data_IF_880696381311
#
_entry.id   IF_880696381311
#
_cell.length_a   1.000
_cell.length_b   1.000
_cell.length_c   1.000
_cell.angle_alpha   90.00
_cell.angle_beta   90.00
_cell.angle_gamma   90.00
#
_symmetry.space_group_name_H-M   'P 1'
#
loop_
_entity.id
_entity.type
_entity.pdbx_description
1 polymer ?
#
# COMPACT_ATOMS: atom_id res chain seq x y z
N UNK A 1 60.48 -53.09 23.95
CA UNK A 1 59.34 -53.20 24.65
C UNK A 1 58.91 -51.60 24.91
N UNK A 2 57.48 -51.11 24.07
CA UNK A 2 56.62 -50.51 24.73
C UNK A 2 55.73 -50.02 23.82
N UNK A 3 54.56 -50.61 23.97
CA UNK A 3 54.01 -50.22 22.88
C UNK A 3 52.86 -48.65 23.08
N UNK A 4 53.25 -48.34 21.71
CA UNK A 4 52.33 -46.61 21.95
C UNK A 4 50.99 -46.58 21.16
N UNK A 5 50.19 -46.80 21.81
CA UNK A 5 48.51 -46.69 21.71
C UNK A 5 48.06 -45.72 21.09
N UNK A 6 47.62 -45.09 19.75
CA UNK A 6 47.29 -44.03 18.97
C UNK A 6 45.72 -44.52 18.87
N UNK A 7 44.86 -43.08 20.25
CA UNK A 7 43.91 -42.57 20.43
C UNK A 7 43.33 -41.95 18.81
N UNK A 8 43.05 -42.35 18.23
CA UNK A 8 41.84 -41.79 16.97
C UNK A 8 40.75 -41.02 17.79
N UNK A 9 40.65 -39.62 17.94
CA UNK A 9 39.54 -39.30 18.09
C UNK A 9 38.76 -38.67 16.78
N UNK A 10 37.46 -39.25 16.89
CA UNK A 10 36.95 -39.30 15.81
C UNK A 10 36.05 -37.75 16.24
N UNK A 11 36.14 -36.71 15.56
CA UNK A 11 35.60 -35.65 15.57
C UNK A 11 34.03 -35.42 14.61
N UNK A 12 32.81 -36.18 15.57
CA UNK A 12 31.80 -35.53 14.60
C UNK A 12 31.21 -34.30 14.63
N UNK A 13 31.37 -33.93 13.29
CA UNK A 13 30.78 -32.69 12.88
C UNK A 13 29.30 -32.73 12.83
N UNK A 14 28.87 -32.30 14.31
CA UNK A 14 26.77 -31.75 14.15
C UNK A 14 26.88 -31.12 12.98
N UNK A 15 26.62 -31.71 11.83
CA UNK A 15 25.86 -30.14 11.34
C UNK A 15 24.23 -30.09 11.58
N UNK A 16 24.20 -29.57 12.08
CA UNK A 16 22.86 -28.85 12.49
C UNK A 16 22.20 -28.01 11.26
N UNK A 17 21.38 -28.62 10.73
CA UNK A 17 20.40 -28.28 9.68
C UNK A 17 19.35 -27.47 10.11
N UNK A 18 19.62 -26.28 10.17
CA UNK A 18 18.51 -25.28 10.28
C UNK A 18 16.93 -25.43 9.33
N UNK A 19 16.12 -26.77 10.14
CA UNK A 19 15.16 -27.25 9.52
C UNK A 19 13.94 -25.83 10.15
N UNK A 20 14.23 -25.12 8.89
CA UNK A 20 12.86 -23.94 9.10
C UNK A 20 11.98 -24.51 9.87
N UNK A 21 11.45 -24.26 11.31
CA UNK A 21 9.91 -24.48 11.60
C UNK A 21 9.21 -24.14 10.90
N UNK A 22 8.54 -24.95 10.20
CA UNK A 22 7.06 -24.25 9.75
C UNK A 22 6.16 -24.23 11.05
N UNK A 23 5.84 -22.79 11.45
CA UNK A 23 5.21 -22.44 12.21
C UNK A 23 3.78 -23.57 12.14
N UNK A 24 3.99 -24.61 13.29
CA UNK A 24 2.69 -25.28 13.18
C UNK A 24 1.50 -24.26 13.87
N UNK A 25 0.21 -24.71 13.15
CA UNK A 25 -0.98 -24.03 13.06
C UNK A 25 -1.09 -24.00 14.71
N UNK A 26 -1.65 -23.24 15.13
CA UNK A 26 -1.70 -22.93 16.64
C UNK A 26 -2.88 -24.26 17.18
N UNK A 27 -3.13 -25.48 17.76
CA UNK A 27 -4.34 -25.95 17.75
C UNK A 27 -5.32 -25.47 19.53
N UNK A 28 -4.38 -24.46 19.67
CA UNK A 28 -5.28 -23.90 20.92
C UNK A 28 -6.50 -22.84 20.54
N UNK A 29 -5.96 -21.81 19.16
CA UNK A 29 -6.73 -21.34 18.53
C UNK A 29 -7.75 -21.54 17.96
N UNK A 30 -7.41 -22.74 16.45
CA UNK A 30 -8.16 -22.98 15.62
C UNK A 30 -8.70 -24.39 15.73
N UNK A 31 -9.15 -24.90 15.44
CA UNK A 31 -9.70 -26.34 14.81
C UNK A 31 -10.37 -26.29 13.72
N UNK A 32 -9.66 -27.29 12.64
CA UNK A 32 -10.30 -27.70 11.27
C UNK A 32 -11.47 -27.62 11.10
N UNK A 33 -12.00 -28.46 12.25
CA UNK A 33 -13.44 -29.11 11.92
C UNK A 33 -14.45 -27.78 12.43
N UNK A 34 -13.97 -27.28 13.90
CA UNK A 34 -14.74 -26.50 13.80
C UNK A 34 -14.73 -24.85 14.02
N UNK A 35 -13.55 -24.64 13.22
CA UNK A 35 -12.65 -22.91 13.00
C UNK A 35 -12.02 -22.25 14.37
N UNK A 36 -12.87 -20.95 14.28
CA UNK A 36 -12.06 -20.59 15.36
C UNK A 36 -12.71 -21.25 17.08
N UNK A 37 -11.78 -21.69 17.85
CA UNK A 37 -12.46 -21.85 19.25
C UNK A 37 -12.63 -20.85 19.90
N UNK A 38 -14.22 -21.09 20.86
CA UNK A 38 -14.83 -19.92 21.28
C UNK A 38 -13.60 -20.02 22.63
N UNK A 39 -13.58 -18.26 23.39
CA UNK A 39 -12.87 -18.06 24.20
C UNK A 39 -11.04 -17.56 23.69
N UNK A 40 -10.75 -17.82 22.14
CA UNK A 40 -9.44 -17.50 21.79
C UNK A 40 -9.59 -15.93 22.29
N UNK A 41 -8.27 -15.63 22.39
CA UNK A 41 -8.11 -13.98 22.48
C UNK A 41 -7.98 -13.20 21.08
N UNK A 42 -8.98 -12.19 21.34
CA UNK A 42 -9.07 -11.77 19.61
C UNK A 42 -7.59 -11.69 19.04
N UNK A 43 -6.36 -10.92 19.71
CA UNK A 43 -5.09 -11.05 19.24
C UNK A 43 -4.79 -11.54 18.55
N UNK A 44 -4.47 -13.13 19.75
CA UNK A 44 -3.93 -14.75 19.27
C UNK A 44 -4.67 -14.96 18.12
N UNK A 45 -6.20 -15.10 17.67
CA UNK A 45 -6.70 -14.93 16.46
C UNK A 45 -6.45 -14.28 15.63
N UNK A 46 -6.06 -13.08 15.36
CA UNK A 46 -5.61 -12.22 14.68
C UNK A 46 -3.79 -12.79 14.18
N UNK A 47 -3.21 -13.34 14.82
CA UNK A 47 -2.01 -13.62 15.29
C UNK A 47 -1.65 -14.70 13.89
N UNK A 48 -2.81 -15.95 14.44
CA UNK A 48 -3.29 -16.98 13.72
C UNK A 48 -3.89 -16.83 12.03
N UNK A 49 -4.41 -16.05 12.36
CA UNK A 49 -4.95 -15.55 10.77
C UNK A 49 -3.61 -15.46 9.79
N UNK A 50 -3.04 -14.40 10.35
CA UNK A 50 -1.23 -13.66 10.01
C UNK A 50 -0.78 -14.63 9.41
N UNK A 51 -0.14 -15.69 10.68
CA UNK A 51 0.45 -17.26 9.74
C UNK A 51 0.14 -17.75 8.83
N UNK A 52 -1.54 -18.33 8.78
CA UNK A 52 -2.29 -18.99 8.00
C UNK A 52 -2.61 -17.90 6.16
N UNK A 53 -2.67 -17.00 6.41
CA UNK A 53 -2.20 -16.32 5.16
C UNK A 53 -0.99 -16.13 4.79
N UNK A 54 -0.03 -15.98 5.05
CA UNK A 54 1.52 -16.44 4.89
C UNK A 54 1.74 -17.61 4.71
N UNK A 55 0.61 -18.89 5.06
CA UNK A 55 1.84 -20.29 4.52
C UNK A 55 0.51 -20.42 3.62
N UNK A 56 -0.58 -19.43 3.21
CA UNK A 56 -1.50 -19.86 1.80
C UNK A 56 -2.66 -20.62 2.47
N UNK A 57 -2.97 -20.56 3.38
CA UNK A 57 -4.73 -20.96 4.24
C UNK A 57 -5.31 -19.73 4.42
N UNK A 58 -5.55 -19.33 3.04
CA UNK A 58 -6.48 -18.25 2.85
C UNK A 58 -7.29 -18.32 3.86
N UNK A 59 -8.44 -19.41 2.86
CA UNK A 59 -9.85 -19.67 4.00
C UNK A 59 -9.99 -19.29 5.61
N UNK A 60 -8.64 -19.91 5.88
CA UNK A 60 -8.64 -20.33 7.85
C UNK A 60 -7.97 -18.74 8.01
N UNK A 61 -7.77 -18.18 7.28
CA UNK A 61 -6.92 -16.79 7.60
C UNK A 61 -8.38 -16.13 7.56
N UNK A 62 -9.14 -15.78 6.56
CA UNK A 62 -10.45 -15.15 6.68
C UNK A 62 -11.54 -15.19 7.51
N UNK A 63 -11.54 -16.49 8.28
CA UNK A 63 -12.38 -17.19 9.51
C UNK A 63 -11.81 -16.54 10.37
N UNK A 64 -10.39 -16.45 10.68
CA UNK A 64 -9.91 -16.08 11.83
C UNK A 64 -9.80 -14.32 11.82
N UNK A 65 -10.15 -14.04 10.61
CA UNK A 65 -9.64 -12.60 10.52
C UNK A 65 -11.53 -12.00 10.87
N UNK A 66 -12.27 -12.80 10.33
CA UNK A 66 -13.70 -12.66 10.75
C UNK A 66 -14.43 -12.55 12.67
N UNK A 67 -13.52 -13.14 13.11
CA UNK A 67 -13.71 -13.82 14.48
C UNK A 67 -12.73 -12.12 15.28
N UNK A 68 -11.89 -11.78 14.96
CA UNK A 68 -11.15 -11.11 15.64
C UNK A 68 -11.18 -9.48 15.37
N UNK A 69 -11.73 -9.44 13.91
CA UNK A 69 -12.91 -8.17 13.45
C UNK A 69 -13.99 -7.67 14.16
N UNK A 70 -14.96 -9.07 14.61
CA UNK A 70 -15.99 -9.13 15.41
C UNK A 70 -15.71 -8.77 17.02
N UNK A 71 -14.37 -8.95 17.41
CA UNK A 71 -14.33 -9.11 18.91
C UNK A 71 -13.09 -7.36 18.73
N UNK A 72 -13.24 -6.12 17.64
CA UNK A 72 -12.69 -5.64 17.70
C UNK A 72 -11.35 -5.25 17.58
N UNK A 73 -10.70 -5.91 16.46
CA UNK A 73 -9.19 -5.97 16.21
C UNK A 73 -9.05 -5.30 14.92
N UNK A 74 -8.85 -3.98 14.93
CA UNK A 74 -9.02 -2.87 13.83
C UNK A 74 -8.85 -3.97 12.63
N UNK A 75 -7.18 -4.56 12.66
CA UNK A 75 -6.15 -4.82 11.83
C UNK A 75 -6.65 -6.14 11.10
N UNK A 76 -7.47 -6.73 11.94
CA UNK A 76 -7.83 -7.53 11.13
C UNK A 76 -9.46 -7.58 10.09
N UNK A 77 -10.34 -6.47 10.63
CA UNK A 77 -11.07 -5.50 10.00
C UNK A 77 -10.86 -5.32 8.69
N UNK A 78 -9.49 -4.19 9.08
CA UNK A 78 -9.00 -4.33 7.86
C UNK A 78 -8.48 -5.10 6.49
N UNK A 79 -7.63 -6.19 7.25
CA UNK A 79 -7.19 -7.36 6.41
C UNK A 79 -8.27 -8.31 5.51
N UNK A 80 -9.58 -8.39 6.36
CA UNK A 80 -10.90 -9.10 5.91
C UNK A 80 -11.39 -8.02 4.90
N UNK A 81 -11.11 -6.73 4.72
CA UNK A 81 -11.65 -5.19 3.77
C UNK A 81 -11.38 -5.83 2.60
N UNK A 82 -9.39 -5.83 2.98
CA UNK A 82 -8.63 -5.91 1.63
C UNK A 82 -9.02 -7.53 0.99
N UNK A 83 -8.99 -8.46 1.65
CA UNK A 83 -9.79 -9.76 1.26
C UNK A 83 -10.48 -9.96 0.10
N UNK A 84 -11.65 -9.34 0.34
CA UNK A 84 -13.52 -9.06 0.13
C UNK A 84 -12.96 -8.08 -0.98
N UNK A 85 -12.00 -7.00 -1.31
CA UNK A 85 -11.86 -6.28 -2.30
C UNK A 85 -11.28 -6.78 -3.52
N UNK A 86 -9.96 -7.73 -2.77
CA UNK A 86 -9.02 -8.68 -3.95
C UNK A 86 -9.56 -9.51 -4.44
N UNK A 87 -10.55 -10.49 -3.86
CA UNK A 87 -11.19 -11.80 -4.22
C UNK A 87 -9.82 -12.63 -3.32
N UNK A 88 -9.29 -12.11 -2.37
CA UNK A 88 -8.15 -12.87 -1.89
C UNK A 88 -8.36 -13.93 -0.84
N UNK A 89 -8.73 -15.14 -1.37
CA UNK A 89 -9.31 -16.46 -0.10
C UNK A 89 -10.88 -16.15 0.30
N UNK A 90 -11.46 -15.32 -0.21
CA UNK A 90 -13.04 -15.34 -0.11
C UNK A 90 -13.23 -14.44 -1.55
N UNK A 91 -14.36 -14.76 -1.86
CA UNK A 91 -15.34 -14.52 -3.14
C UNK A 91 -15.22 -12.60 -2.99
N UNK A 92 -14.39 -12.42 -4.14
CA UNK A 92 -14.42 -10.72 -4.16
C UNK A 92 -16.03 -10.36 -4.02
N UNK A 93 -16.48 -9.32 -2.95
CA UNK A 93 -17.20 -8.23 -2.64
C UNK A 93 -16.94 -6.67 -2.55
N UNK A 94 -16.70 -5.91 -3.25
CA UNK A 94 -16.78 -4.82 -3.20
C UNK A 94 -17.51 -4.04 -2.10
N UNK A 95 -18.69 -4.54 -1.82
CA UNK A 95 -20.11 -4.14 -0.88
C UNK A 95 -19.76 -4.39 0.57
N UNK A 96 -19.04 -5.63 0.48
CA UNK A 96 -18.77 -6.24 2.03
C UNK A 96 -17.69 -5.56 2.33
N UNK A 97 -16.80 -5.19 1.54
CA UNK A 97 -15.50 -4.52 1.77
C UNK A 97 -16.05 -2.99 2.17
N UNK A 98 -16.83 -2.35 1.47
CA UNK A 98 -17.41 -1.00 1.50
C UNK A 98 -17.72 -1.23 3.16
N UNK A 99 -18.08 -2.22 3.56
CA UNK A 99 -18.77 -2.04 4.84
C UNK A 99 -17.62 -2.20 5.93
N UNK A 100 -16.86 -3.27 5.79
CA UNK A 100 -15.75 -3.34 6.62
C UNK A 100 -14.78 -1.95 6.91
N UNK A 101 -14.45 -1.50 5.20
CA UNK A 101 -13.45 0.52 5.27
C UNK A 101 -14.45 1.14 6.41
N UNK A 102 -15.70 1.39 6.31
CA UNK A 102 -16.77 2.29 6.88
C UNK A 102 -16.69 1.54 8.60
N UNK A 103 -16.31 0.82 8.84
CA UNK A 103 -16.34 0.03 10.46
C UNK A 103 -14.97 0.79 10.73
N UNK A 104 -13.97 0.51 10.06
CA UNK A 104 -12.77 0.80 10.52
C UNK A 104 -12.68 2.33 10.84
N UNK A 105 -13.09 3.38 9.83
CA UNK A 105 -13.23 4.65 9.99
C UNK A 105 -14.36 5.63 11.26
N UNK A 106 -15.36 4.79 11.55
CA UNK A 106 -16.33 4.10 12.74
C UNK A 106 -15.14 4.66 13.99
N UNK A 107 -14.29 3.48 14.39
CA UNK A 107 -13.60 3.76 15.24
C UNK A 107 -12.35 4.56 15.53
N UNK A 108 -12.75 5.08 17.53
CA UNK A 108 -12.05 5.84 17.53
C UNK A 108 -10.63 5.45 18.04
N UNK A 109 -10.05 6.20 17.48
CA UNK A 109 -8.11 5.33 17.46
C UNK A 109 -7.62 6.54 17.57
N UNK A 110 -6.64 6.13 18.96
CA UNK A 110 -6.09 7.28 19.36
C UNK A 110 -5.06 7.87 18.14
N UNK A 111 -4.79 9.55 18.46
CA UNK A 111 -3.71 9.96 17.54
C UNK A 111 -2.37 9.25 17.72
N UNK A 112 -1.79 9.20 16.62
CA UNK A 112 -0.14 8.75 16.39
C UNK A 112 0.01 6.77 16.73
N UNK A 113 -1.23 6.60 17.25
CA UNK A 113 -0.92 4.60 16.85
C UNK A 113 -0.83 4.60 16.04
N UNK A 114 -0.61 3.04 15.88
CA UNK A 114 -0.30 2.12 14.88
C UNK A 114 -1.93 1.74 13.56
N UNK A 115 -2.46 2.07 14.55
CA UNK A 115 -4.18 1.63 13.89
C UNK A 115 -4.40 3.35 13.36
N UNK A 116 -3.83 4.28 12.95
CA UNK A 116 -3.91 5.42 12.25
C UNK A 116 -3.63 4.85 11.06
N UNK A 117 -3.02 3.97 10.24
CA UNK A 117 -2.50 3.97 9.40
C UNK A 117 -3.60 2.95 8.47
N UNK A 118 -4.53 2.35 9.18
CA UNK A 118 -5.41 1.14 8.95
C UNK A 118 -6.97 2.19 8.69
N UNK A 119 -7.27 3.51 9.60
CA UNK A 119 -7.94 4.41 9.38
C UNK A 119 -7.34 4.50 7.65
N UNK A 120 -6.08 5.43 7.60
CA UNK A 120 -5.72 6.10 7.03
C UNK A 120 -6.16 5.66 5.49
N UNK A 121 -5.72 4.02 5.29
CA UNK A 121 -6.12 3.28 4.50
C UNK A 121 -7.66 3.15 3.83
N UNK A 122 -8.10 2.88 5.09
CA UNK A 122 -9.70 3.15 4.94
C UNK A 122 -10.45 4.09 4.27
N UNK A 123 -10.16 5.46 4.61
CA UNK A 123 -10.35 6.51 3.71
C UNK A 123 -10.14 6.44 2.68
N UNK A 124 -8.99 5.90 2.28
CA UNK A 124 -8.77 6.02 0.07
C UNK A 124 -9.83 5.45 0.21
N UNK A 125 -9.50 3.61 0.65
CA UNK A 125 -10.69 2.99 0.27
C UNK A 125 -12.28 3.19 -0.16
N UNK A 126 -12.25 4.13 0.81
CA UNK A 126 -13.97 4.42 0.35
C UNK A 126 -14.35 5.52 -0.45
N UNK A 127 -13.06 6.48 -0.14
CA UNK A 127 -13.13 7.48 -1.46
C UNK A 127 -13.35 6.82 -2.83
N UNK A 128 -12.21 5.92 -3.14
CA UNK A 128 -12.30 5.01 -4.57
C UNK A 128 -13.70 4.26 -5.02
N UNK A 129 -14.05 3.63 -4.00
CA UNK A 129 -15.63 3.23 -4.07
C UNK A 129 -16.50 4.28 -4.23
N UNK A 130 -16.40 5.84 -3.66
CA UNK A 130 -17.58 6.19 -3.64
C UNK A 130 -17.36 6.90 -5.00
N UNK A 131 -15.85 7.10 -5.80
CA UNK A 131 -16.18 7.57 -7.10
C UNK A 131 -16.34 7.27 -8.22
N UNK A 132 -16.40 5.85 -8.25
CA UNK A 132 -16.92 4.43 -9.31
C UNK A 132 -18.51 4.02 -8.82
N UNK A 133 -18.66 4.26 -7.29
CA UNK A 133 -19.79 3.36 -7.04
C UNK A 133 -19.88 2.19 -7.17
N UNK A 134 -20.63 1.11 -6.72
CA UNK A 134 -20.89 -0.44 -6.09
C UNK A 134 -21.47 -0.90 -6.83
N UNK A 135 -21.62 -1.40 -8.16
CA UNK A 135 -22.43 -1.93 -8.94
C UNK A 135 -23.10 -3.33 -8.27
N UNK A 136 -24.74 -2.93 -8.18
CA UNK A 136 -25.76 -4.15 -7.82
C UNK A 136 -25.56 -3.89 -6.23
N UNK A 137 -25.09 -2.39 -5.75
CA UNK A 137 -25.67 -2.05 -3.99
C UNK A 137 -26.02 -0.31 -3.92
N UNK A 138 -26.47 -0.02 -2.84
CA UNK A 138 -26.59 1.31 -2.71
C UNK A 138 -25.56 2.31 -2.51
N UNK A 139 -24.39 1.93 -2.86
CA UNK A 139 -23.26 2.94 -2.81
C UNK A 139 -23.44 3.42 -4.46
N UNK A 140 -23.33 4.32 -4.80
CA UNK A 140 -23.81 5.16 -6.20
C UNK A 140 -22.52 5.90 -5.87
N UNK A 141 -22.26 6.38 -7.35
CA UNK A 141 -21.29 7.32 -7.41
C UNK A 141 -21.53 8.84 -7.62
N UNK A 142 -20.46 9.29 -6.36
CA UNK A 142 -20.54 10.34 -5.26
C UNK A 142 -19.07 10.80 -5.55
N UNK A 143 -18.93 11.82 -6.11
CA UNK A 143 -17.25 12.53 -6.42
C UNK A 143 -17.21 13.18 -5.13
N UNK A 144 -18.60 13.96 -4.72
CA UNK A 144 -18.16 14.87 -3.44
C UNK A 144 -17.99 14.47 -2.41
N UNK A 145 -18.92 13.14 -2.42
CA UNK A 145 -18.20 12.22 -0.77
C UNK A 145 -16.94 11.60 -0.56
N UNK A 146 -16.31 11.50 -2.41
CA UNK A 146 -14.94 11.20 -2.14
C UNK A 146 -14.08 11.77 -2.23
N UNK A 147 -14.35 13.31 -2.53
CA UNK A 147 -13.35 14.22 -1.99
C UNK A 147 -13.61 14.64 -0.76
N UNK A 148 -14.12 13.97 -0.13
CA UNK A 148 -14.40 14.84 1.72
C UNK A 148 -13.36 13.50 2.32
N UNK A 149 -13.97 12.31 1.82
CA UNK A 149 -12.75 10.70 1.86
C UNK A 149 -11.44 11.51 1.67
N UNK A 150 -10.84 11.52 0.81
CA UNK A 150 -9.53 11.70 0.31
C UNK A 150 -9.39 13.13 1.13
N UNK A 151 -9.58 14.03 1.27
CA UNK A 151 -9.30 15.28 2.03
C UNK A 151 -9.01 15.03 3.43
N UNK A 152 -9.95 14.09 4.19
CA UNK A 152 -9.58 13.81 5.40
C UNK A 152 -8.16 12.75 5.38
N UNK A 153 -8.25 11.80 4.60
CA UNK A 153 -6.82 11.09 4.77
C UNK A 153 -5.83 11.73 4.05
N UNK A 154 -5.50 12.47 3.08
CA UNK A 154 -4.07 13.91 2.39
C UNK A 154 -4.65 14.72 4.03
N UNK A 155 -5.27 15.19 4.66
CA UNK A 155 -4.61 16.24 5.67
C UNK A 155 -4.47 15.86 7.12
N UNK A 156 -5.39 14.73 7.36
CA UNK A 156 -4.97 14.38 8.93
C UNK A 156 -4.17 13.57 8.89
N UNK A 157 -3.78 12.36 7.86
CA UNK A 157 -2.84 11.40 7.82
C UNK A 157 -1.69 11.30 7.08
N UNK A 158 -1.94 12.76 5.76
CA UNK A 158 -0.69 12.38 4.90
C UNK A 158 -0.80 11.55 4.11
N UNK A 159 -1.50 11.19 4.04
CA UNK A 159 -1.61 9.62 3.15
C UNK A 159 -0.95 10.18 1.80
N UNK A 160 -0.22 9.41 0.83
CA UNK A 160 0.36 10.15 -0.01
C UNK A 160 -0.85 9.49 -1.52
N UNK A 161 -1.46 8.52 -1.34
CA UNK A 161 -2.55 8.27 -2.28
C UNK A 161 -3.83 9.14 -2.22
N UNK A 162 -4.15 9.57 -1.31
CA UNK A 162 -4.96 10.67 -1.04
C UNK A 162 -4.84 12.13 -1.00
N UNK A 163 -3.14 12.19 -1.18
CA UNK A 163 -2.91 13.81 -1.75
C UNK A 163 -2.37 13.48 -3.16
N UNK A 164 -2.27 12.66 -3.65
CA UNK A 164 -2.41 12.32 -5.74
C UNK A 164 -3.51 12.46 -5.50
N UNK A 165 -4.53 12.26 -5.27
CA UNK A 165 -6.24 11.86 -5.73
C UNK A 165 -6.46 13.40 -5.18
N UNK A 166 -6.37 14.05 -4.71
CA UNK A 166 -6.83 15.34 -4.23
C UNK A 166 -5.88 16.31 -5.86
N UNK A 167 -4.38 15.59 -5.63
CA UNK A 167 -3.84 16.71 -6.92
C UNK A 167 -4.97 15.97 -8.22
N UNK A 168 -5.12 14.91 -8.83
CA UNK A 168 -5.97 14.91 -9.50
C UNK A 168 -7.35 15.45 -9.57
N UNK A 169 -7.94 15.62 -8.28
CA UNK A 169 -9.17 16.79 -8.26
C UNK A 169 -9.23 17.87 -8.86
N UNK A 170 -8.45 18.72 -8.14
CA UNK A 170 -7.94 19.92 -8.48
C UNK A 170 -7.24 20.01 -10.33
N UNK A 171 -6.69 19.17 -10.53
CA UNK A 171 -6.39 19.44 -12.31
C UNK A 171 -7.39 19.38 -12.54
N UNK A 172 -8.32 18.41 -12.66
CA UNK A 172 -9.46 18.03 -13.48
C UNK A 172 -10.91 19.11 -12.92
N UNK A 173 -11.24 19.64 -11.89
CA UNK A 173 -12.20 20.38 -11.27
C UNK A 173 -13.25 19.10 -10.97
N UNK A 174 -13.05 17.95 -10.28
CA UNK A 174 -13.99 17.37 -9.97
C UNK A 174 -14.08 17.11 -8.30
N UNK A 175 -15.20 16.17 -8.21
CA UNK A 175 -15.57 16.45 -6.62
C UNK A 175 -16.06 17.43 -5.56
N UNK A 176 -16.43 18.89 -6.61
CA UNK A 176 -17.06 20.30 -6.02
C UNK A 176 -15.66 21.06 -6.07
N UNK A 177 -14.14 21.04 -6.05
CA UNK A 177 -13.80 21.49 -6.12
C UNK A 177 -13.16 22.69 -7.41
N UNK A 178 -12.69 23.54 -7.51
CA UNK A 178 -12.73 24.20 -8.81
C UNK A 178 -11.13 24.19 -9.64
N UNK A 179 -10.82 23.99 -10.67
CA UNK A 179 -9.79 23.22 -11.21
C UNK A 179 -8.64 24.61 -10.78
N UNK A 180 -7.68 23.90 -11.06
CA UNK A 180 -6.04 24.54 -10.48
C UNK A 180 -5.26 23.83 -10.26
N UNK A 181 -4.32 24.08 -11.42
CA UNK A 181 -3.21 23.78 -11.64
C UNK A 181 -2.13 23.86 -10.33
N UNK A 182 -2.30 24.98 -9.79
CA UNK A 182 -1.47 25.30 -8.98
C UNK A 182 -1.67 24.66 -7.40
N UNK A 183 -3.06 24.35 -7.30
CA UNK A 183 -3.57 23.56 -6.20
C UNK A 183 -2.63 22.04 -6.48
N UNK A 184 -3.47 21.69 -7.52
CA UNK A 184 -2.94 20.46 -8.10
C UNK A 184 -0.90 20.19 -7.84
N UNK A 185 -0.69 20.93 -7.84
CA UNK A 185 0.67 21.08 -8.57
C UNK A 185 1.39 20.84 -6.88
N UNK A 186 0.67 21.89 -5.49
CA UNK A 186 1.15 21.44 -4.46
C UNK A 186 0.58 19.70 -3.85
N UNK A 187 -0.58 19.27 -4.24
CA UNK A 187 -0.86 17.74 -3.57
C UNK A 187 -0.32 17.33 -4.03
N UNK A 188 0.43 17.31 -5.55
CA UNK A 188 1.40 16.53 -6.13
C UNK A 188 2.63 16.10 -5.39
N UNK A 189 3.32 17.11 -4.94
CA UNK A 189 4.73 17.65 -4.59
C UNK A 189 4.58 17.02 -3.03
N UNK A 190 3.18 17.07 -2.07
CA UNK A 190 3.39 16.28 -1.06
C UNK A 190 3.50 14.69 -1.24
N UNK A 191 2.79 14.25 -2.32
CA UNK A 191 2.59 12.90 -2.33
C UNK A 191 4.30 12.30 -2.75
N UNK A 192 4.70 13.34 -4.24
CA UNK A 192 5.64 12.75 -4.51
C UNK A 192 7.25 13.11 -3.44
N UNK A 193 6.81 13.94 -2.35
CA UNK A 193 7.92 13.90 -1.16
C UNK A 193 7.77 12.55 -0.36
N UNK A 194 6.78 11.91 -0.25
CA UNK A 194 6.25 10.90 0.13
C UNK A 194 7.33 9.42 -0.48
N UNK A 195 7.46 9.98 -1.72
CA UNK A 195 7.83 8.53 -2.82
C UNK A 195 6.78 8.30 -3.22
N UNK A 196 5.75 8.93 -3.61
CA UNK A 196 4.70 8.10 -4.63
C UNK A 196 4.79 8.83 -5.74
N UNK A 197 4.93 8.01 -6.54
CA UNK A 197 5.84 7.59 -8.38
C UNK A 197 4.80 8.40 -9.14
N UNK A 198 3.19 7.95 -8.95
CA UNK A 198 2.47 8.58 -10.39
C UNK A 198 2.42 10.35 -9.55
N UNK A 199 2.54 10.45 -8.50
CA UNK A 199 2.82 12.16 -8.12
C UNK A 199 3.88 12.79 -8.38
N UNK A 200 4.84 12.22 -8.44
CA UNK A 200 6.16 12.58 -9.42
C UNK A 200 6.25 12.97 -10.91
N UNK A 201 5.52 11.78 -10.90
CA UNK A 201 5.48 11.40 -12.94
C UNK A 201 4.84 12.79 -13.01
N UNK A 202 3.51 13.31 -12.71
CA UNK A 202 2.27 14.47 -12.91
C UNK A 202 2.71 15.42 -12.06
N UNK A 203 3.41 15.56 -11.63
CA UNK A 203 3.94 17.23 -10.69
C UNK A 203 5.33 17.23 -12.20
N UNK A 204 6.32 16.29 -12.16
CA UNK A 204 7.11 16.30 -13.69
C UNK A 204 6.61 17.09 -14.95
N UNK A 205 5.69 16.11 -15.47
CA UNK A 205 5.37 16.59 -16.42
C UNK A 205 4.21 18.03 -16.94
N UNK A 206 3.53 18.46 -15.20
CA UNK A 206 3.27 19.74 -15.01
C UNK A 206 4.38 21.32 -15.03
N UNK A 207 5.79 20.37 -14.44
CA UNK A 207 6.74 21.05 -14.90
C UNK A 207 7.63 21.60 -16.06
N UNK A 208 6.89 20.47 -16.96
CA UNK A 208 7.74 19.95 -18.37
C UNK A 208 6.76 20.99 -19.29
N UNK A 209 5.24 20.84 -19.10
CA UNK A 209 4.50 21.75 -19.80
C UNK A 209 4.66 23.62 -19.31
N UNK A 210 5.45 23.73 -17.78
CA UNK A 210 5.80 25.03 -17.60
C UNK A 210 6.89 25.49 -18.42
N UNK A 211 7.75 24.80 -19.24
CA UNK A 211 8.94 25.11 -19.38
C UNK A 211 10.28 24.83 -18.59
N UNK A 212 9.88 24.15 -18.07
CA UNK A 212 11.14 23.33 -17.25
C UNK A 212 11.43 22.43 -17.20
N UNK A 213 11.85 22.25 -18.41
CA UNK A 213 12.24 21.15 -19.35
C UNK A 213 12.86 19.96 -18.25
N UNK A 214 13.90 20.71 -18.16
CA UNK A 214 14.98 19.29 -17.70
C UNK A 214 14.68 18.59 -16.07
N UNK A 215 14.02 19.69 -15.44
CA UNK A 215 13.46 19.47 -13.91
C UNK A 215 12.54 18.20 -14.37
N UNK A 216 11.35 18.94 -14.99
CA UNK A 216 10.10 17.83 -15.69
C UNK A 216 10.19 16.35 -16.31
N UNK A 217 11.40 16.49 -16.97
CA UNK A 217 11.81 15.25 -17.92
C UNK A 217 12.77 14.54 -16.76
N UNK A 218 13.26 15.02 -15.48
CA UNK A 218 14.79 13.89 -14.55
C UNK A 218 13.41 13.59 -13.42
N UNK A 219 11.85 14.40 -13.04
CA UNK A 219 11.03 14.22 -12.48
C UNK A 219 10.39 12.83 -12.89
N UNK A 220 10.19 12.60 -14.26
CA UNK A 220 9.50 11.47 -15.05
C UNK A 220 9.68 10.57 -14.63
N UNK A 221 11.64 10.68 -14.90
CA UNK A 221 12.17 9.24 -15.35
C UNK A 221 12.68 8.74 -14.03
N UNK A 222 13.01 9.35 -12.98
CA UNK A 222 12.97 8.88 -11.64
C UNK A 222 11.77 8.46 -11.11
N UNK A 223 10.76 8.80 -11.14
CA UNK A 223 9.12 8.55 -10.86
C UNK A 223 9.20 7.03 -11.68
N UNK A 224 9.26 6.85 -13.04
CA UNK A 224 9.44 5.37 -14.18
C UNK A 224 10.06 4.46 -13.19
N UNK A 225 11.25 4.62 -12.89
CA UNK A 225 12.39 3.97 -11.78
C UNK A 225 11.69 3.09 -10.27
N UNK A 226 10.92 3.98 -10.21
CA UNK A 226 10.27 3.71 -8.76
C UNK A 226 8.50 3.13 -8.87
N UNK A 227 8.11 3.25 -10.01
CA UNK A 227 6.64 2.49 -10.76
C UNK A 227 6.27 1.46 -10.11
N UNK A 228 5.33 1.23 -9.60
CA UNK A 228 4.78 -0.16 -9.41
C UNK A 228 4.16 -0.50 -10.58
N UNK A 229 4.31 -2.04 -11.47
CA UNK A 229 3.86 -2.67 -12.49
C UNK A 229 2.63 -2.01 -13.11
N UNK A 230 1.67 -1.65 -12.52
CA UNK A 230 0.64 -1.14 -12.55
C UNK A 230 0.79 0.54 -13.43
N UNK A 231 1.58 0.91 -12.60
CA UNK A 231 2.08 2.56 -13.19
C UNK A 231 3.10 2.68 -14.04
N UNK A 232 3.77 1.77 -13.97
CA UNK A 232 4.91 1.90 -15.33
C UNK A 232 3.76 2.11 -16.48
N UNK A 233 3.22 1.41 -17.41
CA UNK A 233 2.89 1.62 -18.81
C UNK A 233 2.48 3.59 -18.99
N UNK A 234 1.65 3.77 -18.28
CA UNK A 234 1.55 5.28 -18.15
C UNK A 234 2.34 5.99 -17.77
N UNK A 235 3.26 5.72 -17.36
CA UNK A 235 4.20 7.01 -16.54
C UNK A 235 5.40 6.80 -18.10
N UNK A 236 5.75 5.74 -18.49
CA UNK A 236 6.65 5.54 -19.14
C UNK A 236 6.00 6.35 -20.89
N UNK A 237 4.78 6.41 -20.87
CA UNK A 237 4.13 6.66 -22.23
C UNK A 237 4.44 8.34 -21.96
N UNK A 238 4.19 9.33 -20.81
CA UNK A 238 4.02 10.15 -20.34
C UNK A 238 5.73 11.27 -20.41
N UNK A 239 6.70 9.69 -20.45
CA UNK A 239 7.84 10.42 -20.50
C UNK A 239 8.12 10.12 -21.35
N UNK A 240 8.09 9.05 -22.44
CA UNK A 240 8.34 9.14 -23.79
C UNK A 240 7.75 10.50 -24.55
N UNK A 241 6.41 10.62 -24.48
CA UNK A 241 6.21 11.72 -24.87
C UNK A 241 6.41 13.29 -25.02
N UNK A 242 7.35 13.55 -23.65
CA UNK A 242 8.42 14.79 -23.32
C UNK A 242 9.23 14.61 -23.93
N UNK A 243 10.05 13.27 -23.63
CA UNK A 243 11.64 12.77 -24.36
C UNK A 243 11.18 13.09 -25.75
N UNK A 244 10.67 13.18 -26.56
CA UNK A 244 10.35 13.02 -27.69
C UNK A 244 10.32 14.54 -28.57
N UNK A 245 9.70 15.47 -27.40
CA UNK A 245 9.66 16.57 -28.26
C UNK A 245 10.71 17.61 -27.43
N UNK A 246 11.99 17.23 -26.59
CA UNK A 246 12.68 17.74 -25.44
C UNK A 246 13.83 17.88 -26.87
N UNK A 247 14.97 18.74 -26.55
CA UNK A 247 16.34 19.14 -26.72
C UNK A 247 17.48 18.02 -26.41
N UNK A 248 18.35 17.25 -27.42
CA UNK A 248 19.63 16.08 -26.72
C UNK A 248 19.99 16.44 -25.54
N UNK A 249 20.65 18.67 -25.51
CA UNK A 249 20.92 18.32 -24.41
C UNK A 249 20.29 19.00 -23.03
N UNK A 250 19.11 18.99 -22.96
CA UNK A 250 17.81 19.18 -21.76
C UNK A 250 17.96 17.51 -21.79
N UNK A 251 17.91 16.31 -22.68
CA UNK A 251 17.89 15.13 -22.60
C UNK A 251 18.62 14.59 -21.41
N UNK A 252 20.02 14.56 -21.85
CA UNK A 252 21.14 14.55 -20.91
C UNK A 252 21.28 15.18 -19.55
N UNK A 253 21.11 16.09 -19.48
CA UNK A 253 20.75 16.85 -18.24
C UNK A 253 20.00 16.41 -17.30
N UNK A 254 19.01 15.81 -17.95
CA UNK A 254 17.75 15.67 -17.26
C UNK A 254 18.03 13.65 -17.22
N UNK A 255 18.45 13.02 -17.41
CA UNK A 255 19.04 11.72 -17.27
C UNK A 255 19.92 12.07 -15.71
N UNK A 256 21.28 12.59 -16.11
CA UNK A 256 22.09 12.47 -14.66
C UNK A 256 20.95 13.61 -13.56
N UNK A 257 20.26 14.42 -13.82
CA UNK A 257 19.75 14.91 -12.52
C UNK A 257 18.57 13.78 -11.91
N UNK A 258 17.59 12.52 -12.75
CA UNK A 258 17.10 11.78 -11.83
C UNK A 258 18.09 10.63 -11.42
N UNK A 259 19.10 10.60 -11.78
CA UNK A 259 20.27 9.74 -10.74
C UNK A 259 20.62 10.19 -9.71
N UNK A 260 20.29 11.67 -9.72
CA UNK A 260 20.52 12.69 -8.28
C UNK A 260 19.65 12.47 -7.25
N UNK A 261 18.18 12.58 -7.96
CA UNK A 261 16.99 12.23 -7.17
C UNK A 261 17.00 10.82 -6.92
N UNK A 262 16.85 9.68 -7.43
CA UNK A 262 16.93 8.47 -6.95
C UNK A 262 18.36 8.48 -5.51
N UNK A 263 19.03 8.83 -5.68
CA UNK A 263 20.04 8.57 -4.76
C UNK A 263 19.79 9.16 -3.90
N UNK A 264 19.47 10.30 -3.71
CA UNK A 264 19.25 11.49 -2.94
C UNK A 264 18.15 11.19 -1.90
N UNK A 265 16.87 10.56 -2.63
CA UNK A 265 15.55 9.97 -2.15
C UNK A 265 15.58 8.61 -1.44
N UNK A 266 16.73 7.90 -1.64
CA UNK A 266 17.49 6.34 -0.75
C UNK A 266 18.13 7.01 0.88
N UNK A 267 18.52 8.11 0.72
CA UNK A 267 19.39 8.81 1.84
C UNK A 267 18.06 8.64 2.91
N UNK A 268 16.77 8.96 2.33
CA UNK A 268 15.64 10.16 3.53
C UNK A 268 15.35 8.76 4.24
N UNK A 269 15.26 7.47 4.12
CA UNK A 269 14.90 6.29 4.89
C UNK A 269 16.04 5.56 5.72
N UNK A 270 17.29 6.09 5.82
CA UNK A 270 18.26 5.88 6.73
C UNK A 270 18.07 6.78 8.50
#
# INVERSE_FOLDING_TARGET
>A
MLRSSVFSALVAVAIFGAVGQAMAFDDKVFDDKTGVKPQSSPWAVFQFGFSAYKNGHKEQAAEAYKYAAENGQIGATWKLARMYAEGDGVARDDYEAFKFFSEIVDQDVEPGSPEESYVSDALVALGDYLRKGIPGSPITENEVAAQEYYMRAAANYRNPNAQFEMGQMFLKGEGGVKASVKQAGRWFQLAAEKGHAGAQATLGHLLFQSGKIVRGLAMMTAALERASPADQPWIRGMQEEAFATAGEADRRTAISLADDILTKGGNADQ
#
